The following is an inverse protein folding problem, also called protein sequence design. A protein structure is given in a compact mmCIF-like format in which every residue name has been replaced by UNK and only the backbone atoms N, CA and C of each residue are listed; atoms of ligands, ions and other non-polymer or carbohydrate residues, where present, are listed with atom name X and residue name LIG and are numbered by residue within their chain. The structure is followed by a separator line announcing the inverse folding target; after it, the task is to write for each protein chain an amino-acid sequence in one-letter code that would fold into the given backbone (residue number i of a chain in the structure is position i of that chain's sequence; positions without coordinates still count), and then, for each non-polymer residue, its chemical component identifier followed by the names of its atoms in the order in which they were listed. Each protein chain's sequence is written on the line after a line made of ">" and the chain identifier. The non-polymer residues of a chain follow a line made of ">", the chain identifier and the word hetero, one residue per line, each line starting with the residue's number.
data_IF_044668228569
#
_entry.id   IF_044668228569
#
_cell.length_a   1.000
_cell.length_b   1.000
_cell.length_c   1.000
_cell.angle_alpha   90.00
_cell.angle_beta   90.00
_cell.angle_gamma   90.00
#
_symmetry.space_group_name_H-M   'P 1'
#
loop_
_entity.id
_entity.type
_entity.pdbx_description
1 polymer ?
#
# COMPACT_ATOMS: atom_id res chain seq x y z
N UNK A 1 -3.36 -1.32 17.58
CA UNK A 1 -5.08 -1.21 17.50
C UNK A 1 -4.92 -1.94 16.24
N UNK A 2 -6.05 -2.87 15.60
CA UNK A 2 -5.55 -3.94 14.63
C UNK A 2 -7.58 -3.24 13.82
N UNK A 3 -7.46 -2.62 12.72
CA UNK A 3 -8.56 -2.71 11.49
C UNK A 3 -8.15 -3.82 10.82
N UNK A 4 -9.68 -4.62 10.62
CA UNK A 4 -10.18 -5.54 9.98
C UNK A 4 -11.06 -4.96 8.64
N UNK A 5 -10.65 -4.98 7.74
CA UNK A 5 -11.30 -4.52 6.23
C UNK A 5 -11.99 -5.85 5.77
N UNK A 6 -13.73 -5.65 5.63
CA UNK A 6 -14.05 -6.86 5.31
C UNK A 6 -15.31 -6.69 4.98
N UNK A 7 -15.83 -6.97 3.29
CA UNK A 7 -16.41 -7.05 2.51
C UNK A 7 -17.27 -5.47 2.32
N UNK A 8 -15.90 -4.25 2.19
CA UNK A 8 -15.92 -3.08 2.20
C UNK A 8 -16.27 -2.54 3.66
N UNK A 9 -16.27 -3.19 4.37
CA UNK A 9 -16.78 -2.35 6.03
C UNK A 9 -15.38 -2.36 6.86
N UNK A 10 -15.14 -1.00 7.48
CA UNK A 10 -13.95 -1.27 8.64
C UNK A 10 -14.38 -1.60 9.88
N UNK A 11 -14.31 -2.97 10.33
CA UNK A 11 -13.97 -4.09 11.50
C UNK A 11 -13.71 -3.11 12.58
N UNK A 12 -13.89 -2.49 14.32
CA UNK A 12 -12.22 -2.70 15.09
C UNK A 12 -13.07 -3.20 16.29
N UNK A 13 -11.89 -3.49 17.22
CA UNK A 13 -12.68 -3.76 18.58
C UNK A 13 -12.87 -2.96 19.56
N UNK A 14 -12.23 -1.49 19.32
CA UNK A 14 -12.71 -0.40 19.98
C UNK A 14 -12.35 0.80 19.51
N UNK A 15 -13.44 1.86 19.86
CA UNK A 15 -13.50 2.75 19.35
C UNK A 15 -12.52 3.77 20.44
N UNK A 16 -11.38 4.06 19.74
CA UNK A 16 -10.16 4.89 21.03
C UNK A 16 -9.46 5.49 19.62
N UNK A 17 -8.34 6.27 20.76
CA UNK A 17 -7.75 7.27 20.12
C UNK A 17 -7.25 6.89 18.62
N UNK A 18 -6.39 5.73 18.38
CA UNK A 18 -6.08 5.11 17.17
C UNK A 18 -7.06 5.83 15.98
N UNK A 19 -8.19 4.54 16.20
CA UNK A 19 -8.98 4.87 15.03
C UNK A 19 -9.80 5.98 14.80
N UNK A 20 -10.35 6.59 15.71
CA UNK A 20 -10.33 8.10 15.64
C UNK A 20 -9.86 9.16 14.86
N UNK A 21 -8.02 8.85 15.09
CA UNK A 21 -7.38 9.24 14.02
C UNK A 21 -7.04 8.99 13.07
N UNK A 22 -6.91 7.56 12.70
CA UNK A 22 -7.01 7.48 11.25
C UNK A 22 -8.13 7.86 10.31
N UNK A 23 -9.20 7.76 11.12
CA UNK A 23 -10.66 7.68 10.04
C UNK A 23 -10.79 9.24 10.04
N UNK A 24 -10.81 10.00 10.77
CA UNK A 24 -11.28 11.62 10.72
C UNK A 24 -10.48 12.08 9.81
N UNK A 25 -9.16 11.91 9.34
CA UNK A 25 -8.33 11.95 8.14
C UNK A 25 -8.85 11.71 7.23
N UNK A 26 -9.52 10.95 7.53
CA UNK A 26 -10.10 9.89 5.63
C UNK A 26 -11.66 10.14 5.29
N UNK A 27 -12.51 10.53 6.07
CA UNK A 27 -13.99 10.50 6.43
C UNK A 27 -14.05 9.01 6.47
N UNK A 28 -13.70 8.05 7.24
CA UNK A 28 -14.25 6.63 6.63
C UNK A 28 -14.68 6.29 8.07
N UNK A 29 -16.06 5.49 7.97
CA UNK A 29 -16.93 5.16 8.77
C UNK A 29 -16.10 3.52 8.87
N UNK A 30 -17.02 3.37 10.49
CA UNK A 30 -15.82 1.99 10.93
C UNK A 30 -17.53 1.11 12.00
N UNK A 31 -17.12 -0.16 12.07
CA UNK A 31 -17.91 -0.16 12.95
C UNK A 31 -17.10 -1.07 14.00
N UNK A 32 -18.11 -1.01 15.41
CA UNK A 32 -17.11 -1.27 16.66
C UNK A 32 -17.93 -2.60 16.69
N UNK A 33 -16.86 -3.95 16.62
CA UNK A 33 -17.76 -5.44 17.25
C UNK A 33 -16.29 -6.03 17.87
N UNK A 34 -16.66 -6.91 19.07
CA UNK A 34 -15.58 -8.47 18.99
C UNK A 34 -15.30 -8.82 17.64
N UNK A 35 -14.23 -9.39 17.49
CA UNK A 35 -14.03 -9.79 16.08
C UNK A 35 -14.26 -11.33 16.29
N UNK A 36 -14.11 -12.21 17.28
CA UNK A 36 -14.83 -13.24 17.41
C UNK A 36 -16.29 -13.59 17.14
N UNK A 37 -17.02 -12.18 17.23
CA UNK A 37 -18.66 -12.28 16.52
C UNK A 37 -18.82 -12.11 15.38
N UNK A 38 -17.52 -11.98 14.50
CA UNK A 38 -17.81 -11.87 13.23
C UNK A 38 -17.80 -13.54 12.63
N UNK A 39 -18.85 -13.57 11.43
CA UNK A 39 -18.26 -14.86 10.20
C UNK A 39 -17.20 -14.27 9.15
N UNK A 40 -16.40 -14.48 9.48
CA UNK A 40 -14.73 -13.92 8.80
C UNK A 40 -14.75 -15.00 7.12
N UNK A 41 -15.13 -13.71 6.36
CA UNK A 41 -15.20 -14.17 4.77
C UNK A 41 -14.74 -12.91 4.33
N UNK A 42 -14.18 -13.14 2.83
CA UNK A 42 -13.95 -11.84 2.03
C UNK A 42 -12.96 -10.91 2.69
N UNK A 43 -12.02 -11.25 3.37
CA UNK A 43 -10.83 -10.22 3.94
C UNK A 43 -10.37 -9.63 2.81
N UNK A 44 -10.61 -8.02 3.15
CA UNK A 44 -9.72 -7.63 2.16
C UNK A 44 -7.90 -6.95 2.78
N UNK A 45 -8.12 -6.52 3.71
CA UNK A 45 -6.69 -6.32 4.65
C UNK A 45 -7.36 -6.09 6.10
N UNK A 46 -5.63 -6.81 6.63
CA UNK A 46 -5.59 -6.05 8.15
C UNK A 46 -4.42 -5.27 8.72
N UNK A 47 -4.78 -3.88 9.28
CA UNK A 47 -4.33 -3.17 9.48
C UNK A 47 -3.72 -2.87 10.84
N UNK A 48 -2.41 -3.19 11.50
CA UNK A 48 -1.64 -2.99 12.36
C UNK A 48 -1.58 -1.37 12.49
N UNK A 49 -2.08 -0.66 13.52
CA UNK A 49 -1.37 0.52 13.72
C UNK A 49 -0.80 0.59 15.04
N UNK A 50 0.01 1.55 15.29
CA UNK A 50 1.06 2.03 16.04
C UNK A 50 1.52 3.06 15.80
N UNK A 51 0.94 4.50 16.54
CA UNK A 51 1.52 5.53 16.51
C UNK A 51 2.79 6.16 17.26
N UNK A 52 3.52 6.86 16.91
CA UNK A 52 4.80 7.12 17.62
C UNK A 52 5.85 6.15 17.88
N UNK A 53 5.83 4.83 16.91
CA UNK A 53 6.09 3.82 17.35
C UNK A 53 6.71 2.39 16.09
N UNK A 54 7.53 3.41 15.75
CA UNK A 54 7.66 3.00 14.10
C UNK A 54 8.69 1.65 14.13
N UNK A 55 9.69 1.13 15.04
CA UNK A 55 10.36 0.47 15.57
C UNK A 55 9.59 -0.66 15.78
N UNK A 56 8.85 -0.56 17.00
CA UNK A 56 7.76 -1.80 16.74
C UNK A 56 6.90 -2.40 15.56
N UNK A 57 6.74 -1.35 14.58
CA UNK A 57 6.14 -1.92 13.75
C UNK A 57 6.80 -2.42 12.92
N UNK A 58 8.19 -2.06 12.84
CA UNK A 58 9.23 -2.70 11.43
C UNK A 58 9.07 -4.18 12.23
N UNK A 59 9.17 -4.13 13.65
CA UNK A 59 9.67 -5.65 14.07
C UNK A 59 8.55 -6.88 13.67
N UNK A 60 7.04 -6.10 13.92
CA UNK A 60 6.27 -6.58 13.40
C UNK A 60 6.11 -7.60 12.00
N UNK A 61 6.70 -6.37 10.85
CA UNK A 61 6.36 -6.50 10.16
C UNK A 61 7.60 -8.02 10.07
N UNK A 62 8.85 -7.74 10.05
CA UNK A 62 9.69 -8.97 10.06
C UNK A 62 9.05 -10.11 10.52
N UNK A 63 8.52 -10.12 11.65
CA UNK A 63 8.02 -11.47 12.60
C UNK A 63 6.78 -12.08 11.71
N UNK A 64 5.81 -10.91 11.36
CA UNK A 64 4.93 -12.02 10.49
C UNK A 64 5.39 -12.43 9.31
N UNK A 65 6.08 -11.80 8.18
CA UNK A 65 6.30 -11.90 6.87
C UNK A 65 7.40 -13.41 6.91
N UNK A 66 8.02 -13.17 8.00
CA UNK A 66 8.61 -14.80 8.38
C UNK A 66 8.05 -15.65 8.69
N UNK A 67 7.07 -15.43 9.37
CA UNK A 67 5.76 -16.60 10.22
C UNK A 67 4.87 -17.05 8.83
N UNK A 68 4.19 -16.08 8.22
CA UNK A 68 3.03 -16.16 7.39
C UNK A 68 3.67 -15.66 5.74
N UNK A 69 4.36 -16.80 5.52
CA UNK A 69 5.43 -16.65 3.94
C UNK A 69 3.96 -16.41 3.11
N UNK A 70 3.19 -17.09 3.07
CA UNK A 70 1.66 -16.86 2.15
C UNK A 70 0.78 -15.50 2.22
N UNK A 71 1.30 -14.59 2.45
CA UNK A 71 0.74 -13.63 2.89
C UNK A 71 1.56 -12.41 2.41
N UNK A 72 0.83 -11.03 2.06
CA UNK A 72 1.71 -10.23 1.80
C UNK A 72 1.69 -8.72 3.02
N UNK A 73 3.17 -8.60 3.73
CA UNK A 73 2.78 -8.12 4.48
C UNK A 73 4.38 -6.98 4.15
N UNK A 74 3.72 -5.53 4.57
CA UNK A 74 4.22 -4.57 4.22
C UNK A 74 3.95 -3.40 4.93
N UNK A 75 5.39 -3.13 5.67
CA UNK A 75 5.25 -1.19 5.93
C UNK A 75 5.35 0.07 5.51
N UNK A 76 3.55 0.21 5.18
CA UNK A 76 2.97 1.25 4.26
C UNK A 76 3.41 2.68 5.10
N UNK A 77 3.29 3.16 6.06
CA UNK A 77 4.06 4.59 6.58
C UNK A 77 4.74 4.03 7.96
N UNK A 78 5.26 4.91 8.79
CA UNK A 78 6.30 4.57 9.78
C UNK A 78 5.94 3.49 11.10
N UNK A 79 4.32 3.91 11.12
CA UNK A 79 2.96 3.96 12.17
C UNK A 79 2.60 2.51 11.70
N UNK A 80 2.28 1.59 10.30
CA UNK A 80 1.51 0.99 9.35
C UNK A 80 1.99 -0.17 9.47
N UNK A 81 1.57 -1.67 9.53
CA UNK A 81 1.47 -2.77 9.38
C UNK A 81 0.32 -3.27 8.50
N UNK A 82 0.54 -3.68 7.28
CA UNK A 82 -0.78 -3.99 6.50
C UNK A 82 -0.50 -5.49 6.19
N UNK A 83 -1.44 -6.33 6.54
CA UNK A 83 -1.09 -7.63 5.93
C UNK A 83 -2.63 -7.87 4.77
N UNK A 84 -2.24 -8.86 3.58
CA UNK A 84 -3.05 -8.78 2.63
C UNK A 84 -3.28 -10.07 2.57
N UNK A 85 -3.70 -10.66 1.20
CA UNK A 85 -3.54 -11.60 -0.21
C UNK A 85 -1.94 -11.60 -0.07
N UNK A 86 -1.29 -12.57 -0.88
CA UNK A 86 -0.23 -12.13 -1.29
C UNK A 86 -0.28 -11.78 -2.88
N UNK A 87 -1.32 -12.01 -3.49
CA UNK A 87 -1.86 -11.64 -5.02
C UNK A 87 -2.39 -10.07 -5.15
N UNK A 88 -2.68 -9.65 -3.93
CA UNK A 88 -3.15 -8.27 -3.56
C UNK A 88 -1.95 -6.88 -3.58
N UNK A 89 -1.13 -7.22 -4.25
CA UNK A 89 -0.04 -6.52 -4.68
C UNK A 89 -0.27 -5.20 -5.82
N UNK A 90 0.34 -4.32 -5.77
CA UNK A 90 0.05 -3.02 -6.71
C UNK A 90 0.88 -3.55 -8.28
N UNK A 91 1.56 -4.74 -7.64
CA UNK A 91 2.47 -4.91 -9.29
C UNK A 91 0.92 -6.47 -10.13
N UNK A 92 0.84 -7.09 -9.43
CA UNK A 92 -0.13 -8.31 -9.60
C UNK A 92 -1.12 -7.66 -10.27
N UNK A 93 -1.67 -6.56 -9.69
CA UNK A 93 -3.02 -5.76 -10.19
C UNK A 93 -2.28 -5.30 -11.95
N UNK A 94 -1.20 -4.06 -12.06
CA UNK A 94 -0.69 -4.06 -13.46
C UNK A 94 -0.94 -4.88 -14.36
N UNK A 95 -0.11 -6.38 -13.41
CA UNK A 95 0.11 -7.65 -14.67
C UNK A 95 -1.24 -8.48 -15.09
N UNK A 96 -2.41 -7.98 -13.98
CA UNK A 96 -3.57 -8.35 -14.67
C UNK A 96 -4.06 -8.17 -15.84
N UNK A 97 -4.33 -6.62 -15.59
CA UNK A 97 -4.95 -5.65 -16.39
C UNK A 97 -4.17 -5.43 -17.39
N UNK A 98 -2.60 -5.37 -17.15
CA UNK A 98 -2.55 -5.77 -18.53
C UNK A 98 -2.19 -7.13 -19.49
N UNK A 99 -2.34 -8.12 -19.27
CA UNK A 99 -3.26 -9.48 -19.77
C UNK A 99 -4.24 -9.07 -20.30
N UNK A 100 -5.61 -8.68 -19.40
CA UNK A 100 -7.12 -8.42 -19.81
C UNK A 100 -7.01 -7.38 -21.56
N UNK A 101 -6.38 -6.05 -20.93
CA UNK A 101 -6.16 -5.18 -22.26
C UNK A 101 -4.69 -5.62 -23.41
N UNK A 102 -4.19 -6.09 -23.23
CA UNK A 102 -3.53 -7.20 -24.19
C UNK A 102 -2.26 -5.82 -24.27
N UNK A 103 -1.63 -5.30 -23.24
CA UNK A 103 -1.02 -4.65 -22.75
C UNK A 103 0.10 -4.81 -22.62
N UNK A 104 1.36 -4.37 -23.32
CA UNK A 104 2.62 -5.06 -23.20
C UNK A 104 3.58 -4.81 -21.65
N UNK A 105 4.28 -5.16 -21.26
CA UNK A 105 5.03 -4.08 -20.39
C UNK A 105 5.49 -2.70 -20.42
N UNK A 106 6.24 -2.74 -21.86
CA UNK A 106 6.93 -1.66 -21.93
C UNK A 106 6.20 -0.75 -22.61
N UNK A 107 4.64 -0.89 -22.67
CA UNK A 107 3.67 0.30 -22.91
C UNK A 107 3.57 1.02 -21.48
N UNK A 108 3.50 0.15 -20.41
CA UNK A 108 3.50 0.37 -19.16
C UNK A 108 4.20 1.28 -18.28
N UNK A 109 3.60 2.38 -17.92
CA UNK A 109 4.47 3.66 -16.78
C UNK A 109 3.92 3.39 -15.67
N UNK A 110 4.70 3.40 -14.62
CA UNK A 110 4.55 3.21 -13.55
C UNK A 110 5.56 3.99 -12.62
N UNK A 111 4.43 4.71 -11.54
CA UNK A 111 5.06 5.97 -10.98
C UNK A 111 4.31 5.42 -9.32
N UNK A 112 5.73 6.14 -8.36
CA UNK A 112 5.59 5.41 -6.90
C UNK A 112 6.30 6.52 -5.97
N UNK A 113 6.15 6.40 -4.53
CA UNK A 113 6.69 7.13 -3.89
C UNK A 113 7.52 6.55 -2.83
N UNK A 114 7.12 5.38 -2.57
CA UNK A 114 7.29 4.47 -1.20
C UNK A 114 7.96 3.24 -1.30
N UNK A 115 8.24 2.66 -0.44
CA UNK A 115 9.05 1.47 -0.17
C UNK A 115 8.02 0.42 -0.89
N UNK A 116 6.93 0.33 -0.88
CA UNK A 116 6.03 -0.69 -0.65
C UNK A 116 5.40 -0.20 -2.60
N UNK A 117 6.41 0.80 -3.04
CA UNK A 117 5.94 0.64 -4.77
C UNK A 117 7.24 0.40 -5.42
N UNK A 118 8.07 -0.36 -4.83
CA UNK A 118 8.93 -0.88 -5.17
C UNK A 118 9.12 -2.09 -6.51
N UNK A 119 7.53 -2.68 -5.91
CA UNK A 119 7.11 -4.03 -6.68
C UNK A 119 6.02 -3.15 -7.93
N UNK A 120 5.83 -2.07 -7.44
CA UNK A 120 5.01 -1.89 -8.67
C UNK A 120 5.76 -0.96 -10.23
N UNK A 121 7.11 -0.38 -9.58
CA UNK A 121 7.51 0.06 -10.68
C UNK A 121 8.35 -0.93 -11.53
N UNK A 122 8.93 -2.42 -10.87
CA UNK A 122 9.06 -3.33 -11.69
C UNK A 122 8.32 -3.97 -12.12
N UNK A 123 6.70 -4.04 -12.17
CA UNK A 123 5.79 -4.43 -13.08
C UNK A 123 5.76 -3.17 -14.43
N UNK A 124 6.15 -2.28 -14.31
CA UNK A 124 6.13 -1.85 -15.34
C UNK A 124 7.69 -1.29 -16.69
N UNK A 125 7.45 -0.71 -17.68
CA UNK A 125 8.39 -0.83 -18.37
C UNK A 125 9.24 0.41 -18.44
N UNK A 126 8.58 1.41 -18.19
CA UNK A 126 9.16 2.77 -17.56
C UNK A 126 9.08 3.26 -16.32
N UNK A 127 9.73 3.34 -15.43
CA UNK A 127 9.92 3.49 -14.47
C UNK A 127 10.08 4.56 -13.61
N UNK A 128 9.46 5.42 -12.69
CA UNK A 128 8.93 6.46 -12.11
C UNK A 128 9.28 6.71 -10.81
N UNK A 129 9.75 7.78 -10.44
CA UNK A 129 10.01 8.19 -9.03
C UNK A 129 9.70 9.08 -8.42
N UNK A 130 8.73 9.39 -7.66
CA UNK A 130 7.93 11.22 -7.12
C UNK A 130 9.50 11.37 -6.61
N UNK A 131 9.64 13.11 -6.82
CA UNK A 131 10.57 13.72 -5.86
C UNK A 131 10.99 13.36 -4.61
N UNK A 132 9.89 13.74 -3.95
CA UNK A 132 9.97 12.91 -2.46
C UNK A 132 9.84 11.62 -2.34
N UNK A 133 10.01 11.00 -3.35
CA UNK A 133 10.22 9.06 -3.20
C UNK A 133 11.58 9.01 -1.60
N UNK A 134 11.25 7.78 -1.62
CA UNK A 134 12.10 7.26 -0.70
C UNK A 134 13.83 6.76 -1.72
N UNK A 135 14.61 6.83 -0.68
CA UNK A 135 16.15 6.89 -1.51
C UNK A 135 16.02 5.35 -2.19
N UNK A 136 15.83 4.08 -1.86
CA UNK A 136 15.54 2.80 -2.33
C UNK A 136 14.52 2.98 -3.72
N UNK A 137 13.20 3.50 -3.61
CA UNK A 137 12.75 3.70 -4.82
C UNK A 137 13.21 4.52 -5.85
N UNK A 138 13.71 5.21 -5.46
CA UNK A 138 14.79 6.39 -6.73
C UNK A 138 15.92 5.32 -7.21
N UNK A 139 16.37 4.24 -5.88
CA UNK A 139 17.44 3.63 -7.66
C UNK A 139 16.77 2.34 -8.12
N UNK A 140 15.62 2.26 -8.34
CA UNK A 140 14.48 1.17 -8.79
C UNK A 140 14.13 1.98 -10.33
N UNK A 141 14.05 3.64 -10.21
CA UNK A 141 13.46 3.92 -11.34
C UNK A 141 14.55 4.39 -11.87
N UNK A 142 13.82 4.59 -13.27
CA UNK A 142 14.79 4.97 -14.99
C UNK A 142 14.29 6.35 -14.57
N UNK A 143 13.33 7.08 -14.01
CA UNK A 143 13.41 8.43 -14.52
C UNK A 143 12.96 9.12 -12.51
N UNK A 144 13.27 10.00 -12.19
CA UNK A 144 12.87 10.84 -11.23
C UNK A 144 12.62 11.93 -11.48
N UNK A 145 11.12 12.28 -11.28
CA UNK A 145 10.02 12.98 -11.50
C UNK A 145 10.11 14.43 -10.07
N UNK A 146 9.51 15.52 -10.32
CA UNK A 146 9.41 16.40 -9.05
C UNK A 146 8.50 15.90 -8.55
N UNK A 147 8.22 16.80 -7.15
CA UNK A 147 7.84 16.29 -6.08
C UNK A 147 6.17 16.70 -6.19
N UNK A 148 5.10 15.98 -5.52
CA UNK A 148 4.09 16.21 -5.44
C UNK A 148 3.42 17.93 -5.30
N UNK A 149 4.02 18.54 -4.43
CA UNK A 149 4.18 20.01 -4.49
C UNK A 149 4.82 20.59 -5.47
N UNK A 150 5.06 20.34 -6.22
CA UNK A 150 5.80 20.86 -7.49
C UNK A 150 5.15 19.59 -9.34
N UNK A 151 4.04 19.31 -8.80
CA UNK A 151 3.52 18.58 -9.69
C UNK A 151 3.75 17.40 -10.61
N UNK A 152 4.67 16.61 -10.24
CA UNK A 152 5.90 15.54 -10.59
C UNK A 152 4.98 15.04 -11.47
N UNK A 153 3.80 14.34 -10.62
CA UNK A 153 2.88 13.20 -11.55
C UNK A 153 2.56 13.94 -13.05
N UNK A 154 2.08 15.00 -13.12
CA UNK A 154 2.19 15.76 -14.51
C UNK A 154 2.74 15.88 -15.09
N UNK A 155 3.91 15.91 -14.53
CA UNK A 155 5.29 16.15 -15.51
C UNK A 155 5.88 14.63 -15.50
N UNK A 156 5.68 13.61 -14.87
CA UNK A 156 6.07 12.47 -15.74
C UNK A 156 5.25 11.91 -16.60
N UNK A 157 3.75 12.20 -16.39
CA UNK A 157 3.03 11.65 -17.79
C UNK A 157 3.15 12.19 -19.08
N UNK A 158 3.26 13.95 -18.89
CA UNK A 158 3.50 14.87 -20.03
C UNK A 158 4.97 14.59 -21.10
N UNK A 159 5.58 13.52 -19.95
CA UNK A 159 6.91 13.23 -20.89
C UNK A 159 6.90 12.07 -21.55
N UNK A 160 6.35 10.71 -20.97
CA UNK A 160 5.92 9.67 -21.53
C UNK A 160 4.51 9.32 -21.97
N UNK A 161 3.88 10.21 -21.99
CA UNK A 161 2.40 9.33 -22.25
C UNK A 161 2.04 10.63 -23.38
N UNK A 162 2.92 11.20 -24.21
CA UNK A 162 2.26 12.22 -25.27
C UNK A 162 2.84 11.48 -26.72
#
# INVERSE_FOLDING_TARGET
>A
HINLYMDDVLYVEKDDETIRKYTDARYIEYTVCPFESLEIKNVNKILAIKYGDADTVTEWVKYLDKTYPELYIVKSTPYFCEISNKDARKSCAVEYLCKEWGIKKDEVLTIGDQNNDIELLKAGGIKVAMGNGTPELKECADFITDTVENNGFVKAVNKFCN
#
